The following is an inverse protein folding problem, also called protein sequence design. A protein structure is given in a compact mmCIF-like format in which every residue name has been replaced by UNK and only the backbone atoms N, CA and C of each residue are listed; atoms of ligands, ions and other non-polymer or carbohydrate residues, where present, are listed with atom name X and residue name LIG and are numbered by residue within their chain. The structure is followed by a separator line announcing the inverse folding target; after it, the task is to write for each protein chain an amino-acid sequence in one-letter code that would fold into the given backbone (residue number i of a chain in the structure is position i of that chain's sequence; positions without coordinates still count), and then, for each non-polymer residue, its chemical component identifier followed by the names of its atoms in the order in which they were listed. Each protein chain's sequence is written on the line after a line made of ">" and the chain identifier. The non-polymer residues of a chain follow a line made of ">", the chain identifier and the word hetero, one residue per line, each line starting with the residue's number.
data_IF_610289620500
#
_entry.id   IF_610289620500
#
_cell.length_a   1.000
_cell.length_b   1.000
_cell.length_c   1.000
_cell.angle_alpha   90.00
_cell.angle_beta   90.00
_cell.angle_gamma   90.00
#
_symmetry.space_group_name_H-M   'P 1'
#
loop_
_entity.id
_entity.type
_entity.pdbx_description
1 polymer ?
#
# COMPACT_ATOMS: atom_id res chain seq x y z
N UNK A 1 -7.70 13.82 8.68
CA UNK A 1 -6.91 12.95 7.69
C UNK A 1 -7.01 14.13 6.59
N UNK A 2 -7.87 14.73 6.35
CA UNK A 2 -7.24 15.49 4.36
C UNK A 2 -6.69 16.52 5.20
N UNK A 3 -5.95 17.26 6.20
CA UNK A 3 -5.18 17.70 6.40
C UNK A 3 -3.37 16.87 6.38
N UNK A 4 -3.26 16.10 6.69
CA UNK A 4 -2.53 14.86 6.71
C UNK A 4 -1.63 14.68 5.00
N UNK A 5 -2.98 14.67 4.25
CA UNK A 5 -2.45 14.51 2.98
C UNK A 5 -1.54 16.17 1.94
N UNK A 6 -2.68 17.19 2.34
CA UNK A 6 -2.08 18.08 2.14
C UNK A 6 -0.49 18.49 2.85
N UNK A 7 0.27 17.84 4.12
CA UNK A 7 1.35 18.13 4.80
C UNK A 7 2.40 17.29 3.74
N UNK A 8 1.88 16.19 3.67
CA UNK A 8 2.74 14.75 2.86
C UNK A 8 3.04 15.47 1.43
N UNK A 9 2.26 15.71 0.80
CA UNK A 9 2.15 16.73 -0.71
C UNK A 9 3.37 17.76 -0.34
N UNK A 10 3.07 18.33 0.64
CA UNK A 10 3.76 19.83 0.39
C UNK A 10 5.08 19.11 1.11
N UNK A 11 5.48 18.56 1.69
CA UNK A 11 7.16 18.58 2.36
C UNK A 11 7.68 18.29 1.22
N UNK A 12 9.11 18.87 0.94
CA UNK A 12 9.90 18.11 0.22
C UNK A 12 11.03 17.70 1.27
N UNK A 13 11.10 16.37 0.45
CA UNK A 13 12.24 15.95 1.14
C UNK A 13 11.61 14.76 2.44
N UNK A 14 12.38 14.25 3.23
CA UNK A 14 12.52 13.31 3.94
C UNK A 14 11.03 13.71 5.25
N UNK A 15 9.96 13.33 5.34
CA UNK A 15 8.79 13.08 5.51
C UNK A 15 9.34 12.43 7.11
N UNK A 16 8.49 13.15 8.14
CA UNK A 16 8.32 12.85 9.49
C UNK A 16 7.42 13.55 10.29
N UNK A 17 7.30 12.93 11.45
CA UNK A 17 6.40 13.50 12.18
C UNK A 17 6.44 14.49 13.41
N UNK A 18 7.66 14.89 13.04
CA UNK A 18 8.45 16.23 13.41
C UNK A 18 7.91 17.18 12.54
N UNK A 19 8.27 16.82 11.36
CA UNK A 19 8.46 18.35 10.13
C UNK A 19 6.71 17.99 10.08
N UNK A 20 5.84 16.91 10.10
CA UNK A 20 4.20 17.57 10.18
C UNK A 20 4.02 18.63 11.42
N UNK A 21 4.73 18.52 12.58
CA UNK A 21 4.47 19.22 13.84
C UNK A 21 4.12 20.67 13.59
N UNK A 22 5.74 20.83 12.85
CA UNK A 22 6.19 22.12 11.94
C UNK A 22 5.89 22.66 11.45
N UNK A 23 5.28 22.10 10.03
CA UNK A 23 4.32 22.75 8.96
C UNK A 23 2.71 22.54 9.08
N UNK A 24 2.29 21.93 10.14
CA UNK A 24 0.84 21.98 10.36
C UNK A 24 0.64 22.18 11.52
N UNK A 25 -0.89 22.27 11.77
CA UNK A 25 -1.59 22.50 12.99
C UNK A 25 -1.43 22.11 14.50
N UNK A 26 -1.09 20.85 14.40
CA UNK A 26 -0.53 19.62 15.43
C UNK A 26 0.51 19.60 16.03
N UNK A 27 0.70 18.75 17.01
CA UNK A 27 2.12 18.41 17.67
C UNK A 27 2.15 16.96 17.40
N UNK A 28 3.46 16.64 17.25
CA UNK A 28 3.93 14.84 16.88
C UNK A 28 2.80 14.17 17.45
N UNK A 29 2.82 14.16 18.71
CA UNK A 29 1.94 13.14 19.27
C UNK A 29 0.90 12.86 18.84
N UNK A 30 -0.25 13.90 18.22
CA UNK A 30 -1.41 13.89 17.55
C UNK A 30 -1.22 13.47 16.17
N UNK A 31 -0.22 13.54 15.25
CA UNK A 31 0.07 12.69 14.23
C UNK A 31 0.32 11.48 14.22
N UNK A 32 1.20 11.37 15.42
CA UNK A 32 1.45 9.64 15.41
C UNK A 32 0.45 8.91 16.15
N UNK A 33 -0.44 9.24 16.62
CA UNK A 33 -1.65 8.33 17.44
C UNK A 33 -2.42 8.51 15.86
N UNK A 34 -2.78 9.88 15.05
CA UNK A 34 -3.50 9.10 14.02
C UNK A 34 -3.14 8.29 13.00
N UNK A 35 -1.71 8.30 12.54
CA UNK A 35 -1.18 7.46 11.94
C UNK A 35 -1.48 5.54 12.20
N UNK A 36 -1.76 5.63 13.97
CA UNK A 36 -2.42 4.31 14.31
C UNK A 36 -3.80 4.00 13.92
N UNK A 37 -4.44 4.88 13.77
CA UNK A 37 -5.88 4.61 13.38
C UNK A 37 -6.10 3.68 11.99
N UNK A 38 -6.93 2.64 11.95
CA UNK A 38 -7.24 1.83 11.00
C UNK A 38 -8.01 3.21 9.74
N UNK A 39 -7.29 3.31 8.75
CA UNK A 39 -8.32 3.62 7.57
C UNK A 39 -8.21 2.71 5.82
N UNK A 40 -9.46 2.89 6.01
CA UNK A 40 -9.81 1.96 4.99
C UNK A 40 -9.68 2.76 3.52
N UNK A 41 -8.43 2.31 3.21
CA UNK A 41 -7.70 2.73 1.80
C UNK A 41 -8.19 2.30 0.63
N UNK A 42 -8.59 1.04 0.84
CA UNK A 42 -9.29 0.23 -0.68
C UNK A 42 -10.76 1.08 -0.96
N UNK A 43 -11.37 1.54 0.22
CA UNK A 43 -12.88 1.84 -0.58
C UNK A 43 -12.32 3.11 -0.32
N UNK A 44 -11.45 4.54 0.25
CA UNK A 44 -11.26 5.41 -0.21
C UNK A 44 -10.61 5.64 -1.64
N UNK A 45 -10.01 4.64 -2.13
CA UNK A 45 -9.41 4.99 -3.78
C UNK A 45 -10.12 3.98 -4.51
N UNK A 46 -11.54 3.37 -4.12
CA UNK A 46 -12.56 3.04 -4.75
C UNK A 46 -13.45 4.34 -5.20
N UNK A 47 -13.56 5.01 -4.10
CA UNK A 47 -14.43 6.17 -4.30
C UNK A 47 -14.03 7.37 -5.55
N UNK A 48 -12.75 7.57 -5.02
CA UNK A 48 -11.92 8.59 -5.90
C UNK A 48 -11.86 7.93 -7.43
N UNK A 49 -11.53 6.72 -7.55
CA UNK A 49 -11.98 6.24 -9.12
C UNK A 49 -13.19 6.06 -10.02
N UNK A 50 -14.34 6.13 -8.93
CA UNK A 50 -15.39 5.77 -9.31
C UNK A 50 -16.06 7.55 -9.83
N UNK A 51 -15.36 8.58 -9.37
CA UNK A 51 -15.24 9.62 -9.96
C UNK A 51 -15.00 10.16 -11.14
N UNK A 52 -14.12 9.48 -11.48
CA UNK A 52 -12.74 9.38 -12.70
C UNK A 52 -13.37 8.80 -13.69
N UNK A 53 -14.81 8.73 -13.51
CA UNK A 53 -15.17 7.47 -15.09
C UNK A 53 -14.51 6.43 -15.70
N UNK A 54 -14.05 5.53 -14.88
CA UNK A 54 -12.58 4.84 -15.27
C UNK A 54 -13.16 3.39 -15.61
N UNK A 55 -12.14 3.39 -17.34
CA UNK A 55 -13.21 2.11 -17.52
C UNK A 55 -11.87 1.25 -17.00
N UNK A 56 -12.19 0.04 -16.14
CA UNK A 56 -11.19 -0.94 -15.43
C UNK A 56 -10.91 -1.93 -16.41
N UNK A 57 -10.09 -2.67 -16.75
CA UNK A 57 -10.27 -4.08 -17.59
C UNK A 57 -9.40 -4.55 -16.70
N UNK A 58 -8.96 -4.70 -15.58
CA UNK A 58 -7.77 -5.46 -15.40
C UNK A 58 -7.46 -5.06 -13.41
N UNK A 59 -7.00 -6.13 -13.21
CA UNK A 59 -7.08 -5.89 -11.72
C UNK A 59 -5.27 -6.38 -11.31
N UNK A 60 -4.42 -5.33 -11.25
CA UNK A 60 -3.07 -6.06 -11.00
C UNK A 60 -2.64 -5.96 -9.36
N UNK A 61 -1.70 -7.37 -8.92
CA UNK A 61 -1.52 -7.41 -7.95
C UNK A 61 0.04 -7.59 -8.26
N UNK A 62 0.78 -7.06 -7.39
CA UNK A 62 2.47 -6.70 -7.65
C UNK A 62 2.94 -6.94 -6.16
N UNK A 63 3.91 -7.75 -5.73
CA UNK A 63 4.68 -7.81 -4.37
C UNK A 63 6.00 -7.21 -4.65
N UNK A 64 6.62 -6.09 -3.78
CA UNK A 64 7.58 -5.42 -3.73
C UNK A 64 8.48 -5.24 -3.02
N UNK A 65 9.63 -5.67 -3.02
CA UNK A 65 10.85 -5.27 -1.79
C UNK A 65 11.45 -3.90 -1.78
N UNK A 66 11.11 -4.24 -0.27
CA UNK A 66 11.82 -2.85 0.16
C UNK A 66 12.80 -3.08 1.70
N UNK A 67 13.91 -2.72 0.76
CA UNK A 67 15.37 -2.22 2.23
C UNK A 67 15.18 -2.17 2.98
N UNK A 68 15.35 -2.55 4.12
CA UNK A 68 14.71 -2.47 5.52
C UNK A 68 16.33 -2.97 6.30
N UNK A 69 17.05 -1.90 6.72
CA UNK A 69 18.07 -2.40 8.00
C UNK A 69 17.33 -2.14 9.35
N UNK A 70 18.37 -3.22 10.17
CA UNK A 70 17.10 -3.50 11.68
C UNK A 70 16.43 -5.40 11.64
N UNK A 71 16.32 -5.82 12.65
CA UNK A 71 16.21 -6.93 12.75
C UNK A 71 14.86 -6.91 13.95
N UNK A 72 14.15 -5.85 14.48
CA UNK A 72 13.14 -5.61 15.20
C UNK A 72 11.84 -4.85 14.53
N UNK A 73 11.94 -4.63 13.27
CA UNK A 73 10.71 -4.35 12.67
C UNK A 73 10.26 -5.50 12.23
N UNK A 74 8.56 -5.20 12.45
CA UNK A 74 7.52 -6.43 12.35
C UNK A 74 7.71 -6.83 10.89
N UNK A 75 7.58 -8.14 10.43
CA UNK A 75 7.95 -8.60 9.02
C UNK A 75 8.94 -8.53 8.18
N UNK A 76 10.10 -8.18 8.85
CA UNK A 76 11.45 -7.72 8.24
C UNK A 76 12.09 -9.61 7.65
N UNK A 77 11.92 -9.70 6.73
CA UNK A 77 12.78 -11.14 6.29
C UNK A 77 13.51 -11.33 5.04
N UNK A 78 13.87 -12.37 4.59
CA UNK A 78 14.10 -12.37 3.20
C UNK A 78 13.37 -12.45 2.14
N UNK A 79 13.29 -11.46 1.31
CA UNK A 79 12.44 -11.29 -0.02
C UNK A 79 13.29 -11.43 -0.99
N UNK A 80 12.39 -11.36 -1.92
CA UNK A 80 13.49 -11.56 -3.07
C UNK A 80 13.22 -9.68 -4.07
N UNK A 81 13.98 -9.38 -4.52
CA UNK A 81 14.34 -8.13 -5.00
C UNK A 81 14.60 -8.21 -6.60
N UNK A 82 13.56 -7.76 -7.76
CA UNK A 82 14.18 -7.82 -8.97
C UNK A 82 15.24 -6.63 -9.27
N UNK A 83 15.64 -5.57 -8.65
CA UNK A 83 16.84 -4.75 -9.09
C UNK A 83 18.28 -5.66 -8.18
N UNK A 84 17.99 -6.79 -7.56
CA UNK A 84 19.04 -7.14 -7.17
C UNK A 84 19.25 -8.37 -8.13
N UNK A 85 18.25 -8.87 -8.33
CA UNK A 85 18.08 -10.31 -9.00
C UNK A 85 18.59 -11.71 -7.89
N UNK A 86 17.75 -11.63 -6.78
CA UNK A 86 18.40 -12.48 -5.57
C UNK A 86 17.86 -12.19 -4.26
N UNK A 87 17.48 -12.95 -3.21
CA UNK A 87 16.42 -12.39 -2.16
C UNK A 87 17.44 -10.97 -1.10
N UNK A 88 17.02 -10.21 -0.82
CA UNK A 88 17.39 -9.59 0.11
C UNK A 88 16.78 -9.50 1.76
N UNK A 89 17.18 -9.07 2.68
CA UNK A 89 16.84 -8.41 3.80
C UNK A 89 16.21 -7.02 3.84
N UNK A 90 14.80 -7.50 4.23
CA UNK A 90 13.50 -5.72 4.10
C UNK A 90 12.17 -6.67 4.30
N UNK A 91 11.79 -5.76 3.91
CA UNK A 91 10.05 -5.72 3.84
C UNK A 91 9.80 -6.58 2.14
N UNK A 92 8.58 -6.71 2.76
CA UNK A 92 7.64 -6.84 0.62
C UNK A 92 6.16 -5.96 1.68
N UNK A 93 6.01 -5.42 0.15
CA UNK A 93 4.54 -5.10 -0.06
C UNK A 93 3.95 -5.21 -0.84
N UNK A 94 2.99 -6.14 -0.91
CA UNK A 94 2.05 -5.67 -2.14
C UNK A 94 1.11 -5.06 -2.12
N UNK A 95 1.07 -4.11 -3.70
CA UNK A 95 0.35 -3.38 -4.09
C UNK A 95 -1.10 -4.00 -5.24
N UNK A 96 -2.12 -3.26 -5.25
CA UNK A 96 -3.31 -4.13 -5.74
C UNK A 96 -3.58 -2.51 -6.59
N UNK A 97 -3.85 -2.52 -7.79
CA UNK A 97 -4.34 -1.75 -8.89
C UNK A 97 -5.12 -1.52 -9.65
N UNK A 98 -5.73 -0.97 -10.11
CA UNK A 98 -7.15 -1.06 -11.31
C UNK A 98 -6.52 -0.59 -12.58
N UNK A 99 -6.30 -1.16 -13.37
CA UNK A 99 -6.16 -1.14 -14.43
C UNK A 99 -6.57 -0.09 -15.91
N UNK A 100 -6.63 1.19 -16.18
CA UNK A 100 -7.41 1.29 -17.42
C UNK A 100 -6.42 1.16 -18.39
N UNK A 101 -7.40 0.45 -19.34
CA UNK A 101 -6.33 0.18 -21.05
C UNK A 101 -6.73 1.80 -21.65
N UNK A 102 -7.63 2.24 -21.95
CA UNK A 102 -8.20 3.46 -22.58
C UNK A 102 -7.21 4.70 -21.88
N UNK A 103 -6.98 4.91 -20.78
CA UNK A 103 -5.91 6.33 -20.20
C UNK A 103 -4.89 5.57 -19.90
N UNK A 104 -4.62 4.35 -20.12
CA UNK A 104 -3.04 4.12 -19.73
C UNK A 104 -2.57 3.95 -18.42
N UNK A 105 -3.64 4.27 -17.45
CA UNK A 105 -3.03 4.34 -16.17
C UNK A 105 -3.75 3.47 -15.70
N UNK A 106 -2.64 3.21 -14.28
CA UNK A 106 -3.15 1.85 -13.53
C UNK A 106 -3.06 3.01 -11.96
N UNK A 107 -4.25 2.78 -11.40
CA UNK A 107 -4.90 3.31 -9.98
C UNK A 107 -4.26 2.49 -8.86
N UNK A 108 -4.08 2.99 -7.77
CA UNK A 108 -3.61 2.01 -6.76
C UNK A 108 -5.07 2.40 -5.84
N UNK A 109 -5.12 0.87 -5.49
CA UNK A 109 -6.04 0.57 -4.91
C UNK A 109 -5.90 0.62 -3.27
N UNK A 110 -4.86 -0.58 -2.67
CA UNK A 110 -4.45 -0.41 -1.47
C UNK A 110 -2.77 -1.35 -1.47
N UNK A 111 -2.50 -1.31 -0.29
CA UNK A 111 -1.27 -1.99 0.03
C UNK A 111 -1.12 -2.84 0.76
N UNK A 112 -0.55 -3.82 1.21
CA UNK A 112 -0.47 -4.45 2.51
C UNK A 112 0.81 -5.16 2.58
N UNK A 113 1.20 -5.21 4.01
CA UNK A 113 2.56 -5.60 4.14
C UNK A 113 2.54 -7.57 4.11
N UNK A 114 3.72 -8.33 3.65
CA UNK A 114 3.77 -9.48 4.03
C UNK A 114 4.24 -10.41 5.22
N UNK A 115 3.27 -10.56 6.02
CA UNK A 115 3.35 -10.28 7.25
C UNK A 115 2.60 -11.46 7.62
N UNK A 116 3.25 -12.79 8.66
CA UNK A 116 2.43 -13.41 8.78
C UNK A 116 1.96 -14.79 8.59
N UNK A 117 3.27 -15.49 7.60
CA UNK A 117 3.52 -16.82 6.79
C UNK A 117 3.50 -17.84 8.13
N UNK A 118 2.67 -18.27 8.56
CA UNK A 118 2.75 -19.30 9.36
C UNK A 118 3.75 -20.54 8.92
N UNK A 119 4.06 -21.58 9.52
CA UNK A 119 5.07 -22.37 9.24
C UNK A 119 4.18 -23.65 8.55
N UNK A 120 4.84 -23.63 7.24
CA UNK A 120 3.56 -24.56 5.97
C UNK A 120 3.01 -24.19 5.33
N UNK A 121 3.00 -22.82 5.25
CA UNK A 121 2.92 -21.78 4.23
C UNK A 121 3.48 -21.44 3.27
N UNK A 122 3.55 -21.37 1.67
CA UNK A 122 4.27 -20.24 1.55
C UNK A 122 4.16 -19.22 1.16
N UNK A 123 5.06 -17.91 0.23
CA UNK A 123 4.76 -16.90 -0.47
C UNK A 123 3.52 -16.96 -0.93
N UNK A 124 3.25 -17.90 -1.86
CA UNK A 124 2.26 -17.90 -2.90
C UNK A 124 1.11 -18.34 -2.29
N UNK A 125 1.24 -18.87 -1.61
CA UNK A 125 -0.43 -19.22 -0.58
C UNK A 125 -0.65 -18.05 -0.15
N UNK A 126 0.03 -16.88 0.69
CA UNK A 126 -0.24 -15.96 1.44
C UNK A 126 -0.83 -15.15 0.06
N UNK A 127 0.00 -14.69 -0.79
CA UNK A 127 -0.40 -13.90 -2.00
C UNK A 127 -1.79 -14.45 -3.01
N UNK A 128 -2.29 -15.62 -2.93
CA UNK A 128 -3.28 -16.39 -3.27
C UNK A 128 -4.82 -15.78 -2.28
N UNK A 129 -4.34 -16.17 -0.97
CA UNK A 129 -5.26 -15.95 -0.22
C UNK A 129 -5.96 -14.02 -0.32
N UNK A 130 -4.82 -13.38 -0.39
CA UNK A 130 -5.12 -11.79 -0.34
C UNK A 130 -5.40 -11.29 -1.38
N UNK A 131 -5.25 -12.04 -2.62
CA UNK A 131 -6.32 -11.95 -3.73
C UNK A 131 -7.47 -12.40 -3.74
N UNK A 132 -8.15 -13.67 -3.13
CA UNK A 132 -9.27 -13.96 -3.12
C UNK A 132 -9.88 -12.93 -1.96
N UNK A 133 -8.95 -12.96 -0.69
CA UNK A 133 -10.10 -12.10 0.01
C UNK A 133 -10.46 -10.26 -0.76
N UNK A 134 -9.76 -9.68 -1.05
CA UNK A 134 -10.05 -8.94 -1.40
C UNK A 134 -10.69 -9.11 -2.98
N UNK A 135 -10.64 -9.96 -3.84
CA UNK A 135 -11.76 -10.14 -5.01
C UNK A 135 -13.05 -9.65 -4.96
N UNK A 136 -13.82 -9.91 -3.86
CA UNK A 136 -15.00 -9.46 -3.81
C UNK A 136 -15.44 -7.65 -3.99
N UNK A 137 -14.43 -7.18 -3.25
CA UNK A 137 -14.51 -5.93 -3.20
C UNK A 137 -13.80 -4.84 -4.47
N UNK A 138 -12.99 -5.56 -5.81
CA UNK A 138 -12.59 -5.23 -6.49
C UNK A 138 -13.28 -5.82 -7.73
N UNK A 139 -13.64 -6.88 -7.82
CA UNK A 139 -14.19 -7.46 -8.85
C UNK A 139 -15.71 -6.53 -9.45
N UNK A 140 -16.33 -5.71 -9.09
CA UNK A 140 -17.88 -5.22 -9.60
C UNK A 140 -17.19 -3.64 -9.87
N UNK A 141 -15.69 -3.30 -10.22
CA UNK A 141 -15.18 -2.02 -10.89
C UNK A 141 -14.65 -2.71 -12.32
N UNK A 142 -14.65 -3.95 -12.48
CA UNK A 142 -14.71 -4.21 -13.92
C UNK A 142 -15.76 -4.64 -14.52
N UNK A 143 -17.03 -4.30 -14.19
CA UNK A 143 -18.12 -4.93 -15.20
C UNK A 143 -18.80 -3.02 -14.78
N UNK A 144 -18.68 -2.24 -14.80
CA UNK A 144 -19.87 -1.06 -15.05
C UNK A 144 -19.62 -0.55 -16.65
#
# INVERSE_FOLDING_TARGET
>A
MVSIFYLFLGIKGRVNFLQFSSYGSYNEKTYRNNFQEAFDFLQFNKILLDTQSTQVCAIAFDPSYVSKSGKNTPGVGYFWSGVAGSSKWGLEFCGIAALDKESHTAHHLGAFQTIGIYEGKSLVDFYARKITENQPQVTHLMFR
#
